data_IF_279640521204
#
_entry.id   IF_279640521204
#
_cell.length_a   1.000
_cell.length_b   1.000
_cell.length_c   1.000
_cell.angle_alpha   90.00
_cell.angle_beta   90.00
_cell.angle_gamma   90.00
#
_symmetry.space_group_name_H-M   'P 1'
#
loop_
_entity.id
_entity.type
_entity.pdbx_description
1 polymer ?
#
# COMPACT_ATOMS: atom_id res chain seq x y z
N UNK A 1 24.98 -14.99 -47.90
CA UNK A 1 25.14 -13.42 -47.37
C UNK A 1 24.33 -13.46 -45.66
N UNK A 2 25.26 -13.62 -44.81
CA UNK A 2 24.85 -12.98 -43.32
C UNK A 2 25.17 -12.10 -43.34
N UNK A 3 24.15 -11.17 -43.11
CA UNK A 3 23.87 -9.64 -42.91
C UNK A 3 24.52 -9.73 -41.34
N UNK A 4 25.59 -8.91 -41.18
CA UNK A 4 26.08 -9.01 -39.60
C UNK A 4 25.00 -7.80 -39.48
N UNK A 5 24.02 -8.31 -37.87
CA UNK A 5 23.49 -6.96 -37.99
C UNK A 5 23.97 -5.77 -36.89
N UNK A 6 23.79 -4.80 -37.45
CA UNK A 6 24.64 -3.50 -37.02
C UNK A 6 24.43 -3.29 -35.21
N UNK A 7 25.36 -2.91 -34.55
CA UNK A 7 24.94 -2.84 -33.36
C UNK A 7 24.22 -1.60 -32.75
N UNK A 8 23.65 -1.98 -31.88
CA UNK A 8 22.44 -1.14 -31.31
C UNK A 8 22.94 0.60 -31.10
N UNK A 9 22.40 1.28 -30.95
CA UNK A 9 22.87 2.71 -30.41
C UNK A 9 23.69 2.61 -29.19
N UNK A 10 22.74 1.64 -28.04
CA UNK A 10 22.98 1.19 -26.71
C UNK A 10 24.11 0.55 -26.96
N UNK A 11 24.86 -0.15 -27.79
CA UNK A 11 25.81 -1.06 -28.08
C UNK A 11 27.16 -0.46 -28.23
N UNK A 12 26.88 0.77 -28.87
CA UNK A 12 27.75 2.34 -29.32
C UNK A 12 28.26 2.75 -27.80
N UNK A 13 27.32 3.52 -27.18
CA UNK A 13 27.79 3.87 -25.92
C UNK A 13 27.98 3.48 -24.65
N UNK A 14 27.93 2.02 -24.22
CA UNK A 14 28.89 1.32 -23.64
C UNK A 14 30.31 1.44 -22.88
N UNK A 15 31.51 1.83 -23.92
CA UNK A 15 32.06 2.31 -23.71
C UNK A 15 32.62 3.50 -23.14
N UNK A 16 31.75 4.12 -23.42
CA UNK A 16 31.86 5.74 -23.08
C UNK A 16 31.01 5.68 -21.62
N UNK A 17 29.92 4.99 -21.57
CA UNK A 17 29.58 5.06 -19.89
C UNK A 17 30.32 4.48 -19.00
N UNK A 18 31.12 3.03 -19.45
CA UNK A 18 31.88 2.10 -18.35
C UNK A 18 33.14 3.25 -18.19
N UNK A 19 33.95 4.17 -19.30
CA UNK A 19 34.83 5.33 -18.86
C UNK A 19 34.20 6.44 -18.27
N UNK A 20 33.17 6.98 -18.00
CA UNK A 20 32.24 7.63 -17.15
C UNK A 20 32.79 7.24 -15.72
N UNK A 21 31.88 6.28 -15.99
CA UNK A 21 31.80 5.51 -14.15
C UNK A 21 32.97 5.08 -13.84
N UNK A 22 34.11 5.05 -14.49
CA UNK A 22 35.02 4.52 -13.84
C UNK A 22 36.14 6.10 -13.45
N UNK A 23 35.92 7.02 -14.32
CA UNK A 23 35.87 8.63 -13.60
C UNK A 23 35.67 9.05 -12.47
N UNK A 24 34.08 8.59 -12.25
CA UNK A 24 33.69 8.82 -10.84
C UNK A 24 33.88 8.37 -10.44
N UNK A 25 34.06 6.70 -10.44
CA UNK A 25 34.72 6.09 -9.02
C UNK A 25 35.92 6.61 -8.67
N UNK A 26 36.83 6.70 -9.36
CA UNK A 26 37.86 7.35 -8.73
C UNK A 26 37.67 8.68 -8.40
N UNK A 27 36.87 9.84 -8.43
CA UNK A 27 36.52 11.03 -7.78
C UNK A 27 36.24 10.55 -6.68
N UNK A 28 35.11 9.74 -6.45
CA UNK A 28 34.32 9.34 -5.13
C UNK A 28 35.66 8.72 -4.27
N UNK A 29 36.71 8.25 -4.47
CA UNK A 29 38.17 7.83 -3.71
C UNK A 29 38.72 8.71 -2.58
N UNK A 30 38.72 10.07 -3.14
CA UNK A 30 39.48 10.66 -2.63
C UNK A 30 38.88 10.96 -1.04
N UNK A 31 39.38 10.60 0.10
CA UNK A 31 38.91 11.44 1.71
C UNK A 31 38.47 12.68 1.69
N UNK A 32 38.82 13.82 0.43
CA UNK A 32 38.53 15.13 1.35
C UNK A 32 37.49 15.90 -0.12
N UNK A 33 36.32 14.63 -0.39
CA UNK A 33 34.82 14.73 -1.13
C UNK A 33 34.12 16.06 -0.34
N UNK A 34 33.73 16.96 -0.97
CA UNK A 34 32.98 18.23 -0.95
C UNK A 34 31.71 17.41 -0.98
N UNK A 35 30.72 17.55 -0.38
CA UNK A 35 28.94 17.72 -0.80
C UNK A 35 29.05 17.85 -1.88
N UNK A 36 29.66 18.57 -2.69
CA UNK A 36 28.89 19.13 -4.40
C UNK A 36 29.61 17.61 -5.39
N UNK A 37 31.15 17.70 -4.57
CA UNK A 37 31.59 16.32 -5.41
C UNK A 37 30.82 15.18 -5.35
N UNK A 38 30.48 14.82 -4.25
CA UNK A 38 29.43 13.82 -3.48
C UNK A 38 28.25 13.67 -4.26
N UNK A 39 27.62 14.87 -4.35
CA UNK A 39 26.46 15.00 -4.85
C UNK A 39 26.26 14.70 -6.59
N UNK A 40 27.71 15.44 -7.14
CA UNK A 40 27.82 15.32 -8.85
C UNK A 40 27.96 13.56 -9.32
N UNK A 41 28.85 13.35 -8.16
CA UNK A 41 29.72 12.11 -8.69
C UNK A 41 28.21 11.22 -8.26
N UNK A 42 27.52 10.74 -7.30
CA UNK A 42 26.55 10.23 -6.84
C UNK A 42 25.40 10.01 -7.91
N UNK A 43 24.99 11.66 -8.30
CA UNK A 43 24.02 11.45 -9.67
C UNK A 43 24.44 11.30 -10.78
N UNK A 44 25.57 11.42 -11.18
CA UNK A 44 26.15 10.67 -12.23
C UNK A 44 25.49 9.33 -12.09
N UNK A 45 26.12 8.49 -11.06
CA UNK A 45 26.48 7.06 -11.15
C UNK A 45 24.97 6.45 -10.63
N UNK A 46 23.83 6.90 -10.67
CA UNK A 46 22.34 6.58 -10.60
C UNK A 46 22.39 6.91 -11.93
N UNK A 47 21.96 8.30 -12.84
CA UNK A 47 22.01 8.21 -14.08
C UNK A 47 22.79 6.97 -14.93
N UNK A 48 23.75 6.46 -14.83
CA UNK A 48 24.90 5.52 -15.17
C UNK A 48 23.90 4.35 -14.93
N UNK A 49 22.59 3.97 -14.23
CA UNK A 49 21.98 2.66 -13.76
C UNK A 49 23.26 1.80 -12.63
N UNK A 50 24.37 2.74 -12.33
CA UNK A 50 25.47 1.59 -11.78
C UNK A 50 25.06 1.00 -10.36
N UNK A 51 25.29 -0.54 -10.46
CA UNK A 51 25.00 -0.98 -9.29
C UNK A 51 26.63 -0.70 -7.79
N UNK A 52 26.69 -0.20 -7.43
CA UNK A 52 27.80 0.02 -6.85
C UNK A 52 27.73 0.73 -5.26
N UNK A 53 28.39 -0.35 -4.17
CA UNK A 53 27.94 0.14 -2.75
C UNK A 53 28.57 1.73 -2.39
N UNK A 54 29.27 2.60 -4.12
CA UNK A 54 29.33 3.69 -3.55
C UNK A 54 28.19 5.02 -3.65
N UNK A 55 27.28 4.48 -4.51
CA UNK A 55 26.00 5.12 -4.46
C UNK A 55 25.39 5.29 -3.29
N UNK A 56 25.16 4.35 -2.57
CA UNK A 56 24.57 4.01 -1.08
C UNK A 56 26.02 5.24 0.20
N UNK A 57 26.93 4.92 -0.28
CA UNK A 57 27.87 5.74 0.69
C UNK A 57 27.52 7.23 0.24
N UNK A 58 27.51 7.31 -0.59
CA UNK A 58 27.11 8.92 -1.34
C UNK A 58 26.06 9.32 -0.75
N UNK A 59 24.79 8.36 -0.69
CA UNK A 59 23.70 9.02 -0.69
C UNK A 59 23.55 9.06 0.98
N UNK A 60 24.34 7.94 1.99
CA UNK A 60 24.38 8.75 3.32
C UNK A 60 25.15 9.52 3.87
N UNK A 61 25.92 10.23 3.33
CA UNK A 61 27.31 11.02 3.40
C UNK A 61 26.18 12.24 2.98
N UNK A 62 25.28 12.49 2.14
CA UNK A 62 23.97 14.02 1.23
C UNK A 62 23.44 13.52 2.61
N UNK A 63 22.87 12.73 2.77
CA UNK A 63 21.73 12.66 3.83
C UNK A 63 22.68 13.29 5.42
N UNK A 64 23.63 13.10 5.72
CA UNK A 64 24.40 13.66 7.00
C UNK A 64 24.74 14.99 6.86
N UNK A 65 25.01 15.29 5.78
CA UNK A 65 25.73 16.80 5.04
C UNK A 65 24.65 17.84 5.40
N UNK A 66 23.81 17.35 4.24
CA UNK A 66 22.13 18.36 3.83
C UNK A 66 21.85 19.52 5.34
N UNK A 67 21.62 18.76 6.15
CA UNK A 67 21.29 19.61 7.80
C UNK A 67 22.19 21.05 7.60
N UNK A 68 23.30 20.64 6.78
CA UNK A 68 24.40 21.55 7.45
C UNK A 68 24.72 22.74 6.48
N UNK A 69 24.10 22.07 5.24
CA UNK A 69 24.16 23.08 4.12
C UNK A 69 23.34 24.31 4.39
N UNK A 70 23.52 25.60 4.92
CA UNK A 70 23.02 26.57 5.15
C UNK A 70 22.13 27.47 3.59
N UNK A 71 21.31 28.03 4.01
CA UNK A 71 20.52 28.57 2.78
C UNK A 71 21.20 30.06 2.36
N UNK A 72 22.63 29.79 2.07
CA UNK A 72 23.26 30.83 1.59
C UNK A 72 22.56 31.22 0.53
N UNK A 73 23.04 32.69 -0.11
CA UNK A 73 22.72 33.04 -1.56
C UNK A 73 23.33 32.60 -2.59
N UNK A 74 22.85 32.66 -3.86
CA UNK A 74 22.92 32.04 -5.08
C UNK A 74 24.52 32.79 -5.21
N UNK A 75 25.60 33.12 -4.96
CA UNK A 75 26.61 33.54 -5.77
C UNK A 75 27.34 32.92 -6.91
N UNK A 76 26.89 33.29 -8.18
CA UNK A 76 28.02 32.81 -9.31
C UNK A 76 29.09 33.65 -9.08
N UNK A 77 30.44 33.45 -8.88
CA UNK A 77 31.65 34.03 -8.81
C UNK A 77 31.93 34.18 -10.36
N UNK A 78 31.90 35.50 -11.04
CA UNK A 78 32.57 35.80 -11.72
C UNK A 78 33.54 36.16 -11.33
N UNK A 79 35.21 35.41 -11.98
CA UNK A 79 36.07 35.90 -11.26
C UNK A 79 37.37 36.35 -12.65
N UNK A 80 37.61 37.46 -12.55
CA UNK A 80 38.67 38.13 -13.51
C UNK A 80 40.22 37.43 -12.49
N UNK A 81 40.68 37.27 -13.30
CA UNK A 81 42.04 36.79 -13.16
C UNK A 81 42.09 35.36 -13.43
N UNK A 82 41.69 34.50 -14.73
CA UNK A 82 42.16 33.57 -15.73
C UNK A 82 42.07 32.11 -15.17
N UNK A 83 42.47 31.61 -13.70
CA UNK A 83 42.21 30.41 -13.32
C UNK A 83 40.81 30.12 -12.76
N UNK A 84 39.81 29.12 -13.96
CA UNK A 84 38.69 29.35 -13.45
C UNK A 84 38.72 28.13 -12.16
N UNK A 85 38.00 28.50 -11.13
CA UNK A 85 37.68 27.45 -10.10
C UNK A 85 36.52 27.31 -9.88
N UNK A 86 35.69 26.92 -10.28
CA UNK A 86 34.42 27.01 -9.40
C UNK A 86 33.69 25.88 -8.49
N UNK A 87 34.20 26.62 -7.52
CA UNK A 87 33.97 26.44 -6.04
C UNK A 87 32.36 26.53 -5.74
N UNK A 88 31.17 25.38 -6.26
CA UNK A 88 30.05 24.84 -6.12
C UNK A 88 29.37 25.49 -5.16
N UNK A 89 28.59 27.36 -5.03
CA UNK A 89 28.18 27.86 -4.53
C UNK A 89 26.94 27.20 -3.28
N UNK A 90 26.79 27.43 -2.16
CA UNK A 90 26.07 26.46 -1.22
C UNK A 90 24.90 26.25 -1.78
N UNK A 91 23.97 26.89 -2.81
CA UNK A 91 22.92 26.78 -3.29
C UNK A 91 23.11 26.28 -4.03
N UNK A 92 24.00 26.06 -5.03
CA UNK A 92 24.69 25.22 -6.20
C UNK A 92 24.04 23.37 -5.76
N UNK A 93 25.15 23.51 -4.65
CA UNK A 93 25.54 22.41 -3.93
C UNK A 93 24.34 21.94 -3.23
N UNK A 94 23.56 22.66 -2.85
CA UNK A 94 22.14 22.16 -1.94
C UNK A 94 21.17 21.67 -3.38
N UNK A 95 21.13 22.54 -4.25
CA UNK A 95 20.49 21.57 -5.51
C UNK A 95 20.94 20.87 -6.22
N UNK A 96 22.08 20.45 -6.23
CA UNK A 96 22.64 19.06 -6.62
C UNK A 96 22.61 18.23 -5.54
N UNK A 97 22.30 18.07 -4.28
CA UNK A 97 21.95 17.57 -3.70
C UNK A 97 20.65 16.88 -3.14
N UNK A 98 19.32 17.98 -3.57
CA UNK A 98 18.11 17.57 -3.54
C UNK A 98 18.16 16.53 -4.61
N UNK A 99 18.36 17.05 -6.34
CA UNK A 99 18.37 16.21 -7.10
C UNK A 99 19.16 14.71 -7.09
N UNK A 100 20.44 14.66 -6.66
CA UNK A 100 20.42 13.41 -6.51
C UNK A 100 19.83 12.73 -5.31
N UNK A 101 19.14 13.24 -4.42
CA UNK A 101 18.15 12.94 -3.42
C UNK A 101 17.16 12.00 -4.40
N UNK A 102 16.60 12.96 -5.21
CA UNK A 102 15.22 13.15 -5.96
C UNK A 102 15.15 11.84 -6.94
N UNK A 103 16.24 12.30 -7.58
CA UNK A 103 16.89 10.50 -8.03
C UNK A 103 16.86 9.81 -7.72
N UNK A 104 17.38 9.36 -6.76
CA UNK A 104 17.80 8.20 -5.49
C UNK A 104 16.24 7.75 -5.18
N UNK A 105 15.31 8.31 -4.53
CA UNK A 105 13.81 8.14 -4.37
C UNK A 105 13.21 7.78 -5.62
N UNK A 106 13.42 8.42 -6.91
CA UNK A 106 12.44 7.53 -8.20
C UNK A 106 13.30 6.25 -8.51
N UNK A 107 14.44 6.55 -8.17
CA UNK A 107 15.02 4.92 -8.61
C UNK A 107 14.78 3.56 -7.18
N UNK A 108 14.72 4.02 -6.24
CA UNK A 108 14.33 3.19 -5.10
C UNK A 108 12.94 2.62 -5.43
N UNK A 109 11.87 4.06 -6.01
CA UNK A 109 10.42 3.81 -6.27
C UNK A 109 10.25 2.44 -7.68
N UNK A 110 11.07 2.73 -8.46
CA UNK A 110 11.28 1.79 -9.38
C UNK A 110 11.61 0.12 -9.61
N UNK A 111 12.65 0.27 -8.14
CA UNK A 111 13.17 -1.51 -8.67
C UNK A 111 11.75 -1.48 -6.64
N UNK A 112 11.09 -0.39 -6.38
CA UNK A 112 10.10 -1.61 -5.07
C UNK A 112 8.82 -1.92 -6.32
N UNK A 113 8.16 -1.36 -7.62
CA UNK A 113 7.39 -1.24 -8.45
C UNK A 113 7.87 -2.54 -8.92
N UNK A 114 9.33 -2.74 -9.65
CA UNK A 114 9.82 -3.96 -10.15
C UNK A 114 9.64 -5.12 -9.04
N UNK A 115 9.66 -5.00 -7.97
CA UNK A 115 9.88 -6.37 -7.15
C UNK A 115 8.57 -6.83 -6.36
N UNK A 116 7.57 -5.57 -6.28
CA UNK A 116 5.90 -5.99 -5.96
C UNK A 116 5.26 -6.34 -7.34
N UNK A 117 6.02 -6.15 -8.34
CA UNK A 117 5.46 -7.09 -9.62
C UNK A 117 5.75 -8.53 -9.70
N UNK A 118 7.08 -8.75 -9.19
CA UNK A 118 7.72 -10.15 -8.94
C UNK A 118 6.83 -10.84 -7.94
N UNK A 119 7.03 -10.48 -6.93
CA UNK A 119 6.44 -11.18 -5.64
C UNK A 119 5.07 -10.87 -6.25
N UNK A 120 3.83 -10.28 -6.64
CA UNK A 120 3.14 -10.37 -6.90
C UNK A 120 2.51 -11.87 -7.71
N UNK A 121 3.26 -11.69 -9.35
CA UNK A 121 3.31 -12.96 -10.31
C UNK A 121 3.84 -14.16 -9.39
N UNK A 122 4.81 -13.89 -8.42
CA UNK A 122 4.87 -15.08 -7.79
C UNK A 122 3.93 -15.94 -7.10
N UNK A 123 2.96 -14.95 -6.07
CA UNK A 123 2.03 -15.35 -5.26
C UNK A 123 0.80 -15.61 -6.42
N UNK A 124 0.35 -15.34 -7.35
CA UNK A 124 -0.68 -15.37 -8.48
C UNK A 124 -0.25 -16.87 -9.10
N UNK A 125 1.02 -17.31 -9.29
CA UNK A 125 1.42 -18.45 -9.76
C UNK A 125 1.13 -19.88 -8.63
N UNK A 126 1.41 -19.17 -7.86
CA UNK A 126 1.13 -20.36 -6.78
C UNK A 126 -0.22 -20.54 -6.20
N UNK A 127 -1.22 -19.64 -6.71
CA UNK A 127 -2.23 -19.98 -6.59
C UNK A 127 -3.18 -20.22 -7.68
N UNK A 128 -2.80 -20.23 -8.97
CA UNK A 128 -2.82 -20.76 -9.92
C UNK A 128 -2.46 -22.47 -9.81
N UNK A 129 -1.47 -22.82 -9.13
CA UNK A 129 -0.46 -24.20 -9.23
C UNK A 129 -1.92 -24.92 -8.19
N UNK A 130 -2.46 -24.48 -7.47
CA UNK A 130 -3.55 -24.81 -6.39
C UNK A 130 -5.05 -24.75 -7.17
N UNK A 131 -5.56 -24.96 -8.45
CA UNK A 131 -6.25 -25.20 -8.82
C UNK A 131 -6.59 -26.25 -9.94
N UNK A 132 -5.14 -26.15 -10.40
CA UNK A 132 -4.64 -27.43 -11.01
C UNK A 132 -6.01 -28.33 -11.03
N UNK A 133 -5.84 -29.16 -10.16
CA UNK A 133 -7.06 -30.63 -9.46
C UNK A 133 -8.09 -30.11 -9.36
N UNK A 134 -9.03 -28.98 -9.93
CA UNK A 134 -10.17 -28.64 -10.04
C UNK A 134 -11.30 -29.73 -11.10
N UNK A 135 -12.12 -30.31 -10.91
CA UNK A 135 -13.02 -30.38 -11.62
C UNK A 135 -13.53 -29.57 -12.86
N UNK A 136 -13.25 -29.73 -14.14
CA UNK A 136 -12.89 -28.86 -15.17
C UNK A 136 -14.07 -27.70 -14.82
N UNK A 137 -15.38 -28.05 -14.67
CA UNK A 137 -16.51 -26.49 -14.65
C UNK A 137 -15.89 -25.72 -13.72
N UNK A 138 -15.54 -25.75 -12.45
CA UNK A 138 -14.80 -24.78 -10.94
C UNK A 138 -13.78 -24.71 -12.02
N UNK A 139 -13.01 -24.94 -12.03
CA UNK A 139 -11.63 -24.86 -12.56
C UNK A 139 -11.87 -23.68 -13.72
N UNK A 140 -12.59 -23.80 -14.95
CA UNK A 140 -12.69 -22.68 -15.53
C UNK A 140 -12.65 -21.30 -15.19
N UNK A 141 -13.68 -21.25 -13.92
CA UNK A 141 -14.62 -20.52 -13.34
C UNK A 141 -13.38 -19.85 -12.30
N UNK A 142 -12.76 -20.53 -11.42
CA UNK A 142 -11.88 -20.53 -10.23
C UNK A 142 -10.63 -19.51 -11.27
N UNK A 143 -10.25 -20.15 -12.19
CA UNK A 143 -9.07 -19.16 -12.91
C UNK A 143 -9.47 -17.99 -13.51
N UNK A 144 -10.91 -18.20 -14.14
CA UNK A 144 -11.26 -16.65 -14.39
C UNK A 144 -11.66 -15.64 -13.33
N UNK A 145 -11.71 -15.90 -12.21
CA UNK A 145 -11.83 -15.11 -11.21
C UNK A 145 -10.50 -14.52 -10.71
N UNK A 146 -9.39 -15.70 -10.73
CA UNK A 146 -8.19 -15.57 -10.01
C UNK A 146 -7.57 -14.69 -11.13
N UNK A 147 -7.23 -14.55 -12.07
CA UNK A 147 -7.08 -13.97 -13.51
C UNK A 147 -7.81 -12.56 -13.14
N UNK A 148 -9.07 -12.13 -13.58
CA UNK A 148 -9.37 -11.22 -13.41
C UNK A 148 -9.25 -9.70 -11.93
N UNK A 149 -8.88 -10.91 -10.70
CA UNK A 149 -8.40 -10.28 -9.43
C UNK A 149 -6.92 -10.19 -9.88
N UNK A 150 -6.30 -11.03 -10.50
CA UNK A 150 -4.73 -10.28 -10.81
C UNK A 150 -4.85 -9.40 -11.84
N UNK A 151 -5.87 -8.45 -12.29
CA UNK A 151 -5.69 -7.49 -13.45
C UNK A 151 -6.05 -6.24 -11.97
N UNK A 152 -7.23 -6.42 -11.04
CA UNK A 152 -7.07 -5.59 -9.74
C UNK A 152 -6.22 -4.94 -9.43
N UNK A 153 -6.59 -3.67 -9.26
CA UNK A 153 -5.29 -3.14 -8.37
C UNK A 153 -5.37 -3.47 -6.78
N UNK A 154 -6.18 -4.17 -6.30
CA UNK A 154 -6.67 -4.86 -4.88
C UNK A 154 -6.02 -6.05 -4.84
N UNK A 155 -5.32 -6.53 -6.40
CA UNK A 155 -4.57 -7.88 -6.20
C UNK A 155 -3.11 -8.08 -5.53
N UNK A 156 -2.63 -6.22 -6.31
CA UNK A 156 -1.23 -6.14 -5.78
C UNK A 156 -1.30 -6.09 -4.21
N UNK A 157 -2.36 -5.37 -3.66
CA UNK A 157 -2.30 -5.41 -2.10
C UNK A 157 -2.40 -6.50 -1.59
N UNK A 158 -3.85 -7.47 -1.58
CA UNK A 158 -3.27 -8.50 -1.26
C UNK A 158 -2.21 -9.49 -1.16
N UNK A 159 -1.53 -9.85 -2.31
CA UNK A 159 -0.31 -10.45 -2.87
C UNK A 159 0.90 -9.69 -1.90
N UNK A 160 1.00 -8.62 -1.90
CA UNK A 160 2.22 -7.74 -1.50
C UNK A 160 2.25 -7.41 0.28
N UNK A 161 0.83 -7.97 1.20
CA UNK A 161 0.66 -7.61 2.49
C UNK A 161 1.85 -8.68 3.46
N UNK A 162 2.03 -9.29 3.24
CA UNK A 162 2.81 -10.49 4.14
C UNK A 162 4.22 -10.35 4.07
N UNK A 163 4.33 -9.46 2.86
CA UNK A 163 6.16 -8.79 2.68
C UNK A 163 6.12 -7.27 3.09
N UNK A 164 5.26 -6.82 3.05
CA UNK A 164 5.04 -5.53 3.70
C UNK A 164 5.07 -5.69 5.52
N UNK A 165 4.17 -6.68 5.88
CA UNK A 165 4.28 -7.09 6.94
C UNK A 165 5.34 -7.64 7.87
N UNK A 166 6.22 -8.29 7.01
CA UNK A 166 7.63 -8.84 7.16
C UNK A 166 8.62 -7.89 7.18
N UNK A 167 8.16 -6.74 6.45
CA UNK A 167 9.60 -5.82 6.71
C UNK A 167 9.56 -5.06 7.75
N UNK A 168 8.77 -5.40 8.43
CA UNK A 168 7.96 -4.63 9.76
C UNK A 168 9.12 -5.61 10.60
N UNK A 169 8.68 -6.45 10.97
CA UNK A 169 9.07 -7.33 11.90
C UNK A 169 10.84 -7.83 11.67
N UNK A 170 11.04 -7.56 10.56
CA UNK A 170 12.73 -7.73 10.20
C UNK A 170 13.30 -6.45 10.96
N UNK A 171 14.32 -6.92 12.16
CA UNK A 171 15.69 -5.74 12.21
C UNK A 171 16.79 -6.63 10.93
N UNK A 172 17.91 -6.03 10.70
CA UNK A 172 18.84 -6.39 9.72
C UNK A 172 18.62 -8.51 10.38
N UNK A 173 18.99 -8.54 11.69
CA UNK A 173 19.38 -9.76 11.80
C UNK A 173 18.42 -10.84 13.28
N UNK A 174 16.86 -10.51 12.88
CA UNK A 174 16.14 -11.10 13.96
C UNK A 174 15.08 -12.45 12.99
N UNK A 175 14.09 -11.95 12.72
CA UNK A 175 13.12 -12.50 12.23
C UNK A 175 13.31 -13.09 10.93
N UNK A 176 13.58 -14.72 10.53
CA UNK A 176 13.41 -15.69 9.60
C UNK A 176 12.18 -15.90 9.14
N UNK A 177 11.32 -15.40 8.24
CA UNK A 177 10.50 -15.88 7.30
C UNK A 177 11.01 -16.26 6.05
N UNK A 178 11.03 -17.17 5.28
CA UNK A 178 11.49 -17.97 3.89
C UNK A 178 11.04 -17.01 3.22
N UNK A 179 11.03 -16.67 2.10
CA UNK A 179 10.75 -16.02 1.05
C UNK A 179 9.43 -16.88 0.48
N UNK A 180 9.67 -18.21 0.36
CA UNK A 180 8.75 -19.34 0.06
C UNK A 180 7.74 -18.74 0.92
N UNK A 181 7.87 -19.62 2.30
CA UNK A 181 6.66 -18.94 3.26
C UNK A 181 5.80 -17.64 3.27
N UNK A 182 6.18 -16.40 2.71
CA UNK A 182 5.63 -15.40 2.71
C UNK A 182 4.95 -14.99 0.96
N UNK A 183 5.08 -15.85 0.25
CA UNK A 183 4.50 -16.57 -1.09
C UNK A 183 3.18 -17.23 -0.92
N UNK A 184 3.79 -18.11 -0.02
CA UNK A 184 2.43 -19.14 0.44
C UNK A 184 1.37 -18.32 1.44
N UNK A 185 1.72 -17.61 2.62
CA UNK A 185 1.10 -16.78 2.90
C UNK A 185 -0.01 -15.13 1.90
N UNK A 186 1.39 -14.99 1.39
CA UNK A 186 0.55 -14.04 0.53
C UNK A 186 -0.85 -14.56 -0.74
N UNK A 187 -0.59 -16.02 -0.95
CA UNK A 187 -1.89 -16.53 -1.67
C UNK A 187 -2.33 -16.83 -0.98
N UNK A 188 -2.53 -16.93 0.40
CA UNK A 188 -3.84 -17.16 1.09
C UNK A 188 -4.53 -15.92 1.57
N UNK A 189 -3.80 -15.21 1.28
CA UNK A 189 -4.14 -14.07 1.60
C UNK A 189 -5.23 -13.13 0.13
N UNK A 190 -4.55 -13.84 -0.92
CA UNK A 190 -5.43 -13.41 -2.13
C UNK A 190 -6.42 -14.25 -2.33
N UNK A 191 -6.53 -15.50 -1.67
CA UNK A 191 -7.41 -16.58 -1.82
C UNK A 191 -8.75 -16.34 -0.33
N UNK A 192 -8.15 -15.29 0.71
CA UNK A 192 -9.06 -14.85 1.55
C UNK A 192 -10.17 -13.73 0.86
N UNK A 193 -8.99 -12.84 0.25
CA UNK A 193 -9.92 -11.58 -0.57
C UNK A 193 -10.65 -11.80 -1.17
N UNK A 194 -10.91 -12.39 -2.21
CA UNK A 194 -11.46 -13.12 -3.66
C UNK A 194 -12.64 -13.65 -2.88
N UNK A 195 -12.49 -14.78 -1.72
CA UNK A 195 -13.58 -15.12 -1.20
C UNK A 195 -14.76 -14.14 -0.45
N UNK A 196 -13.93 -13.17 0.64
CA UNK A 196 -14.78 -12.25 0.83
C UNK A 196 -15.51 -10.84 0.04
N UNK A 197 -14.86 -10.73 -1.06
CA UNK A 197 -15.25 -10.08 -2.35
C UNK A 197 -16.74 -10.95 -2.63
N UNK A 198 -16.60 -12.33 -3.08
CA UNK A 198 -17.84 -13.15 -3.84
C UNK A 198 -18.54 -13.39 -2.24
N UNK A 199 -18.37 -13.29 -1.49
CA UNK A 199 -19.61 -13.30 -0.31
C UNK A 199 -20.47 -11.85 -0.02
N UNK A 200 -19.48 -10.65 -0.73
CA UNK A 200 -20.24 -9.63 -0.09
C UNK A 200 -20.87 -8.96 -1.31
N UNK A 201 -20.43 -9.35 -2.61
CA UNK A 201 -21.10 -9.42 -3.74
C UNK A 201 -22.27 -9.84 -3.71
N UNK A 202 -22.38 -10.91 -3.13
CA UNK A 202 -23.50 -11.98 -2.91
C UNK A 202 -24.44 -11.30 -2.33
N UNK A 203 -23.94 -10.45 -0.72
CA UNK A 203 -24.99 -10.10 0.05
C UNK A 203 -25.31 -9.21 -0.50
N UNK A 204 -24.88 -8.05 -1.58
CA UNK A 204 -24.98 -6.74 -1.77
C UNK A 204 -25.98 -7.26 -3.45
N UNK A 205 -26.45 -8.53 -3.53
CA UNK A 205 -26.97 -8.68 -4.36
C UNK A 205 -26.73 -8.18 -5.81
N UNK A 206 -25.19 -8.02 -6.46
CA UNK A 206 -24.51 -7.72 -7.38
C UNK A 206 -25.02 -8.78 -8.45
N UNK A 207 -25.34 -8.32 -9.79
CA UNK A 207 -25.80 -8.82 -10.65
C UNK A 207 -24.40 -10.20 -11.05
N UNK A 208 -25.18 -10.87 -11.43
CA UNK A 208 -24.46 -12.61 -11.30
C UNK A 208 -23.81 -12.85 -10.36
N UNK A 209 -23.36 -12.41 -8.80
CA UNK A 209 -23.00 -12.75 -8.01
C UNK A 209 -23.31 -14.20 -8.16
N UNK A 210 -24.47 -14.66 -7.65
CA UNK A 210 -25.07 -15.75 -7.54
C UNK A 210 -24.16 -16.66 -7.99
N UNK A 211 -23.88 -17.01 -9.45
CA UNK A 211 -23.20 -17.85 -10.14
C UNK A 211 -21.75 -18.09 -9.86
N UNK A 212 -21.15 -16.77 -9.01
CA UNK A 212 -19.91 -17.27 -8.42
C UNK A 212 -19.75 -17.72 -7.14
N UNK A 213 -21.08 -18.22 -6.30
CA UNK A 213 -20.98 -18.24 -4.89
C UNK A 213 -20.31 -19.68 -4.95
N UNK A 214 -20.20 -20.85 -5.77
CA UNK A 214 -19.76 -21.98 -5.91
C UNK A 214 -17.97 -21.64 -5.67
N UNK A 215 -17.33 -21.14 -6.12
CA UNK A 215 -16.34 -20.53 -6.16
C UNK A 215 -16.01 -20.28 -4.57
N UNK A 216 -16.79 -19.31 -3.74
CA UNK A 216 -16.96 -18.36 -2.83
C UNK A 216 -16.00 -19.59 -1.49
N UNK A 217 -15.93 -20.68 -1.23
CA UNK A 217 -15.97 -21.40 -0.48
C UNK A 217 -14.82 -22.51 -0.64
N UNK A 218 -14.79 -22.21 -2.48
CA UNK A 218 -13.30 -22.95 -2.42
C UNK A 218 -11.58 -22.22 -2.12
N UNK A 219 -12.05 -20.85 -2.16
CA UNK A 219 -11.29 -19.87 -1.97
C UNK A 219 -11.12 -19.84 -0.45
N UNK A 220 -12.11 -19.51 0.47
CA UNK A 220 -12.05 -19.42 1.66
C UNK A 220 -11.44 -20.74 2.42
N UNK A 221 -11.64 -21.89 2.24
CA UNK A 221 -11.19 -23.30 2.17
C UNK A 221 -9.41 -23.11 1.67
N UNK A 222 -9.20 -23.01 0.92
CA UNK A 222 -7.64 -23.04 0.22
C UNK A 222 -6.50 -21.43 1.35
N UNK A 223 -7.33 -20.43 1.48
CA UNK A 223 -6.60 -19.54 2.83
C UNK A 223 -6.45 -20.50 3.84
N UNK A 224 -7.58 -21.23 4.43
CA UNK A 224 -7.47 -21.49 5.73
C UNK A 224 -6.36 -23.41 5.44
N UNK A 225 -6.51 -23.84 4.32
CA UNK A 225 -5.57 -24.80 4.07
C UNK A 225 -4.36 -24.35 4.20
N UNK A 226 -3.79 -23.03 3.53
CA UNK A 226 -2.63 -23.39 4.03
C UNK A 226 -2.28 -22.57 5.02
N UNK A 227 -3.04 -21.85 6.13
CA UNK A 227 -2.57 -21.41 7.35
C UNK A 227 -2.29 -22.91 8.18
N UNK A 228 -2.96 -23.83 7.66
CA UNK A 228 -2.86 -25.21 8.46
C UNK A 228 -1.61 -25.97 8.63
N UNK A 229 -0.94 -25.34 7.24
CA UNK A 229 0.26 -25.99 6.94
C UNK A 229 1.27 -25.35 7.81
N UNK A 230 1.24 -24.27 8.48
CA UNK A 230 2.05 -23.75 9.22
C UNK A 230 1.55 -23.79 10.92
N UNK A 231 0.57 -24.04 10.91
CA UNK A 231 -0.28 -23.54 12.48
C UNK A 231 -0.55 -25.21 13.09
N UNK A 232 -0.76 -25.89 13.95
CA UNK A 232 -0.71 -26.96 14.56
C UNK A 232 -2.10 -26.69 14.76
N UNK A 233 -3.01 -28.06 15.31
CA UNK A 233 -4.48 -27.41 15.40
C UNK A 233 -4.33 -26.84 16.85
N UNK A 234 -3.66 -26.76 17.64
CA UNK A 234 -3.67 -26.37 18.94
C UNK A 234 -2.66 -25.04 19.14
N UNK A 235 -2.13 -24.60 18.07
CA UNK A 235 -1.68 -23.26 17.73
C UNK A 235 -2.29 -21.85 18.58
N UNK A 236 -1.75 -20.82 18.94
CA UNK A 236 -2.84 -19.72 19.45
C UNK A 236 -2.75 -19.24 18.29
N UNK A 237 -2.44 -19.14 17.18
CA UNK A 237 -2.97 -18.57 15.56
C UNK A 237 -4.15 -19.11 15.19
N UNK A 238 -4.91 -19.86 15.89
CA UNK A 238 -6.04 -20.88 15.80
C UNK A 238 -7.27 -19.92 16.41
N UNK A 239 -6.82 -19.47 17.57
CA UNK A 239 -7.94 -18.81 18.64
C UNK A 239 -8.09 -17.10 18.36
N UNK A 240 -6.85 -16.63 17.62
CA UNK A 240 -6.68 -15.45 16.89
C UNK A 240 -7.92 -15.56 15.91
N UNK A 241 -7.31 -16.36 14.56
CA UNK A 241 -8.18 -16.77 13.13
C UNK A 241 -9.70 -16.66 13.85
N UNK A 242 -10.26 -17.42 14.68
CA UNK A 242 -11.41 -17.63 14.48
C UNK A 242 -12.28 -16.73 15.35
N UNK A 243 -11.65 -16.03 16.22
CA UNK A 243 -11.94 -14.37 17.04
C UNK A 243 -12.23 -13.71 15.59
N UNK A 244 -11.61 -13.69 14.66
CA UNK A 244 -11.48 -12.63 13.49
C UNK A 244 -12.46 -12.78 12.67
N UNK A 245 -12.79 -14.37 12.53
CA UNK A 245 -13.43 -14.65 11.67
C UNK A 245 -14.71 -14.48 11.95
N UNK A 246 -15.36 -15.33 12.90
CA UNK A 246 -16.41 -14.72 14.18
C UNK A 246 -16.71 -13.36 14.15
N UNK A 247 -16.11 -12.16 14.08
CA UNK A 247 -16.91 -10.49 13.55
C UNK A 247 -16.68 -10.74 12.39
N UNK A 248 -16.11 -11.13 11.54
CA UNK A 248 -15.93 -11.34 9.97
C UNK A 248 -17.54 -11.47 9.42
N UNK A 249 -17.86 -12.38 10.05
CA UNK A 249 -19.18 -13.72 9.97
C UNK A 249 -20.43 -12.71 10.54
N UNK A 250 -19.94 -12.34 11.61
CA UNK A 250 -21.35 -11.45 12.66
C UNK A 250 -21.57 -9.93 11.53
N UNK A 251 -20.38 -9.48 11.20
CA UNK A 251 -20.56 -8.33 10.36
C UNK A 251 -21.54 -8.47 9.36
N UNK A 252 -20.97 -9.49 8.07
CA UNK A 252 -22.36 -9.64 7.15
C UNK A 252 -23.35 -10.19 7.73
N UNK A 253 -23.92 -10.88 9.14
CA UNK A 253 -25.23 -11.49 9.29
C UNK A 253 -25.90 -10.02 9.75
N UNK A 254 -25.11 -8.79 10.27
CA UNK A 254 -25.76 -7.94 10.61
C UNK A 254 -26.12 -7.36 9.01
N UNK A 255 -25.66 -7.62 8.49
CA UNK A 255 -26.08 -6.22 6.88
C UNK A 255 -26.84 -7.05 6.53
N UNK A 256 -26.50 -8.19 6.20
CA UNK A 256 -28.08 -9.01 5.62
C UNK A 256 -29.40 -9.00 6.32
N UNK A 257 -29.56 -8.66 7.63
CA UNK A 257 -30.46 -8.52 8.11
C UNK A 257 -30.90 -6.73 8.34
N UNK A 258 -29.63 -6.22 7.52
CA UNK A 258 -30.83 -4.58 7.31
C UNK A 258 -29.99 -3.95 8.87
N UNK A 259 -29.12 -4.47 10.13
CA UNK A 259 -29.19 -3.93 11.29
C UNK A 259 -28.19 -3.28 11.41
N UNK A 260 -28.24 -2.21 11.41
CA UNK A 260 -27.27 -0.64 11.24
C UNK A 260 -26.20 -0.92 12.51
N UNK A 261 -24.84 -0.67 12.14
CA UNK A 261 -23.79 -0.48 12.74
C UNK A 261 -23.02 1.02 12.85
N UNK A 262 -22.30 0.81 13.68
CA UNK A 262 -21.83 2.41 13.84
C UNK A 262 -20.55 2.17 13.14
N UNK A 263 -20.81 3.71 12.73
CA UNK A 263 -19.07 3.88 11.42
C UNK A 263 -17.82 3.35 11.65
N UNK A 264 -17.26 3.01 12.96
CA UNK A 264 -16.54 2.62 13.68
C UNK A 264 -16.64 1.17 13.47
N UNK A 265 -17.59 0.50 13.30
CA UNK A 265 -17.10 -0.86 12.61
C UNK A 265 -17.48 -1.41 11.47
N UNK A 266 -17.46 -0.05 10.39
CA UNK A 266 -17.57 -0.18 8.68
C UNK A 266 -16.56 -1.57 8.39
N UNK A 267 -15.67 -1.48 9.11
CA UNK A 267 -14.18 -2.44 8.89
C UNK A 267 -14.69 -4.18 9.48
N UNK A 268 -15.64 -4.49 10.06
CA UNK A 268 -15.01 -5.49 10.49
C UNK A 268 -15.27 -6.65 9.60
N UNK A 269 -16.23 -6.28 8.50
CA UNK A 269 -16.18 -7.39 6.86
C UNK A 269 -14.80 -8.15 6.65
N UNK A 270 -14.25 -6.64 6.38
CA UNK A 270 -12.97 -6.87 5.70
C UNK A 270 -11.70 -7.49 6.37
N UNK A 271 -11.93 -7.66 7.77
CA UNK A 271 -10.93 -7.78 8.83
C UNK A 271 -10.57 -9.39 9.10
N UNK A 272 -10.84 -10.34 8.08
CA UNK A 272 -10.13 -11.21 7.31
C UNK A 272 -9.30 -10.98 7.14
N UNK A 273 -8.72 -9.71 5.93
CA UNK A 273 -7.91 -9.30 5.58
C UNK A 273 -6.62 -9.43 5.86
N UNK A 274 -6.31 -9.07 7.70
CA UNK A 274 -5.40 -9.00 8.68
C UNK A 274 -4.63 -10.38 9.16
N UNK A 275 -5.69 -11.65 8.61
CA UNK A 275 -4.85 -12.57 8.99
C UNK A 275 -3.78 -13.18 8.78
N UNK A 276 -3.21 -12.43 7.58
CA UNK A 276 -2.21 -12.86 6.58
C UNK A 276 -0.75 -12.12 7.57
N UNK A 277 -1.33 -10.94 8.50
CA UNK A 277 -0.29 -10.14 9.14
C UNK A 277 0.00 -10.57 10.16
N UNK A 278 -1.44 -11.19 10.85
CA UNK A 278 -1.42 -11.75 12.00
C UNK A 278 -0.49 -13.25 12.18
N UNK A 279 -0.48 -14.24 11.16
CA UNK A 279 0.08 -15.42 10.95
C UNK A 279 1.89 -14.88 10.68
N UNK A 280 1.89 -14.19 9.83
CA UNK A 280 3.34 -13.40 9.67
C UNK A 280 4.14 -12.75 10.85
N UNK A 281 3.38 -12.75 12.13
CA UNK A 281 3.77 -11.90 13.20
C UNK A 281 3.92 -13.51 14.33
N UNK A 282 3.01 -14.43 14.38
CA UNK A 282 3.50 -16.14 14.99
C UNK A 282 4.72 -16.59 14.18
N UNK A 283 4.51 -16.09 12.97
CA UNK A 283 6.31 -17.19 12.44
C UNK A 283 7.23 -16.30 12.86
N UNK A 284 7.22 -15.46 12.84
CA UNK A 284 8.23 -14.53 13.41
C UNK A 284 8.59 -14.84 14.74
N UNK A 285 8.24 -15.81 15.32
CA UNK A 285 7.94 -16.02 16.71
C UNK A 285 8.08 -14.35 17.63
N UNK A 286 7.29 -13.73 17.53
CA UNK A 286 6.84 -12.03 17.17
C UNK A 286 5.81 -11.87 18.55
N UNK A 287 5.27 -12.68 18.54
CA UNK A 287 3.66 -13.06 19.11
C UNK A 287 3.81 -13.00 20.62
N UNK A 288 3.76 -11.59 20.98
CA UNK A 288 3.41 -10.86 22.37
C UNK A 288 1.43 -10.80 22.05
N UNK A 289 0.63 -11.25 23.29
CA UNK A 289 -0.71 -10.61 23.38
C UNK A 289 -1.07 -9.24 23.00
N UNK A 290 0.16 -8.22 23.63
CA UNK A 290 -0.33 -7.24 23.10
C UNK A 290 0.08 -6.77 21.61
N UNK A 291 1.19 -7.27 20.90
CA UNK A 291 1.29 -6.73 19.23
C UNK A 291 0.27 -7.10 18.94
N UNK A 292 -0.24 -9.25 18.81
CA UNK A 292 -1.28 -9.67 18.54
C UNK A 292 -2.44 -8.27 18.26
N UNK A 293 -2.62 -8.00 19.57
CA UNK A 293 -3.90 -7.07 20.05
C UNK A 293 -3.78 -5.84 18.87
N UNK A 294 -2.62 -5.46 19.16
CA UNK A 294 -2.04 -3.72 18.54
C UNK A 294 -2.54 -3.90 16.86
N UNK A 295 -1.94 -4.62 15.98
CA UNK A 295 -2.00 -5.70 15.17
C UNK A 295 -3.20 -5.87 14.23
N UNK A 296 -4.47 -5.99 14.97
CA UNK A 296 -5.06 -6.55 14.98
C UNK A 296 -6.42 -5.77 14.85
N UNK A 297 -6.09 -4.34 15.95
CA UNK A 297 -6.91 -3.11 16.28
C UNK A 297 -6.55 -2.00 14.93
N UNK A 298 -4.80 -2.24 14.82
CA UNK A 298 -4.10 -1.39 13.73
C UNK A 298 -5.05 -2.08 12.02
N UNK A 299 -5.49 -2.99 11.85
CA UNK A 299 -6.08 -3.33 10.72
C UNK A 299 -7.79 -3.13 11.08
N UNK A 300 -8.30 -3.33 12.00
CA UNK A 300 -9.62 -2.45 12.21
C UNK A 300 -9.72 -1.12 11.71
N UNK A 301 -8.75 -0.56 12.35
CA UNK A 301 -9.07 1.25 11.68
C UNK A 301 -8.63 1.30 10.61
N UNK A 302 -7.43 1.17 9.81
CA UNK A 302 -7.42 0.94 8.57
C UNK A 302 -8.28 0.74 7.56
N UNK A 303 -8.63 -0.57 8.09
CA UNK A 303 -9.86 -1.21 7.20
C UNK A 303 -11.04 -0.03 7.33
N UNK A 304 -11.72 0.19 8.53
CA UNK A 304 -12.67 0.96 8.78
C UNK A 304 -12.38 2.03 8.31
N UNK A 305 -11.81 2.96 7.99
CA UNK A 305 -11.21 3.74 6.90
C UNK A 305 -11.47 3.85 5.86
N UNK A 306 -10.73 2.89 5.42
CA UNK A 306 -11.02 2.18 3.59
C UNK A 306 -12.41 2.48 3.43
N UNK A 307 -13.28 1.38 3.89
CA UNK A 307 -14.53 1.02 3.62
C UNK A 307 -15.40 2.14 4.17
N UNK A 308 -15.05 3.71 4.93
CA UNK A 308 -16.05 4.40 5.21
C UNK A 308 -15.71 5.27 4.00
N UNK A 309 -14.59 5.63 3.52
CA UNK A 309 -13.91 6.63 2.54
C UNK A 309 -14.73 5.96 1.25
N UNK A 310 -14.64 4.75 1.59
CA UNK A 310 -15.49 4.12 0.31
C UNK A 310 -16.95 4.31 -0.02
N UNK A 311 -17.79 3.78 1.18
CA UNK A 311 -18.92 4.17 1.34
C UNK A 311 -19.62 5.54 1.12
N UNK A 312 -18.66 6.39 1.86
CA UNK A 312 -18.66 8.16 1.60
C UNK A 312 -18.98 8.25 -0.02
N UNK A 313 -18.03 7.73 -1.09
CA UNK A 313 -18.29 7.77 -2.25
C UNK A 313 -19.38 7.30 -2.93
N UNK A 314 -19.96 6.13 -2.49
CA UNK A 314 -20.94 5.03 -3.37
C UNK A 314 -22.18 5.22 -2.31
N UNK A 315 -22.19 6.06 -1.49
CA UNK A 315 -23.49 6.08 -0.46
C UNK A 315 -25.09 6.15 -1.78
N UNK A 316 -25.07 7.02 -2.53
CA UNK A 316 -26.09 7.52 -3.33
C UNK A 316 -26.50 6.15 -4.33
N UNK A 317 -25.35 5.51 -5.12
CA UNK A 317 -25.26 4.45 -5.44
C UNK A 317 -25.96 3.06 -4.46
N UNK A 318 -25.14 3.29 -3.30
CA UNK A 318 -25.70 2.20 -2.14
C UNK A 318 -27.27 2.53 -1.99
N UNK A 319 -27.54 3.54 -1.78
CA UNK A 319 -29.37 3.89 -1.24
C UNK A 319 -30.27 3.64 -2.28
N UNK A 320 -29.79 3.72 -3.96
CA UNK A 320 -30.66 3.57 -5.00
C UNK A 320 -30.25 2.57 -5.37
N UNK A 321 -29.26 1.27 -4.99
CA UNK A 321 -29.16 -0.32 -5.07
C UNK A 321 -29.78 -0.81 -3.49
N UNK A 322 -30.74 -0.15 -2.60
CA UNK A 322 -31.22 -0.32 -1.43
C UNK A 322 -30.10 -1.22 -0.37
N UNK A 323 -29.31 -0.80 -0.65
CA UNK A 323 -28.38 -1.22 -0.01
C UNK A 323 -27.81 -0.26 1.08
N UNK A 324 -28.40 -0.44 2.85
CA UNK A 324 -28.17 0.33 3.98
C UNK A 324 -27.09 -0.05 4.30
N UNK A 325 -25.85 0.88 4.02
CA UNK A 325 -24.59 0.58 4.34
C UNK A 325 -24.34 1.64 5.79
N UNK A 326 -23.75 2.00 6.61
CA UNK A 326 -23.88 3.04 7.80
C UNK A 326 -23.85 4.40 7.12
N UNK A 327 -22.91 4.90 6.41
CA UNK A 327 -23.69 6.06 6.03
C UNK A 327 -24.76 6.37 5.15
N UNK A 328 -25.36 5.28 4.32
CA UNK A 328 -26.74 5.57 3.79
C UNK A 328 -27.47 5.71 5.36
N UNK A 329 -27.44 4.66 6.64
CA UNK A 329 -28.35 4.36 7.19
C UNK A 329 -28.38 6.24 8.43
N UNK A 330 -26.98 6.86 8.12
CA UNK A 330 -26.81 7.73 9.36
C UNK A 330 -27.57 9.18 8.08
N UNK A 331 -28.02 8.78 6.71
CA UNK A 331 -28.34 9.65 5.88
C UNK A 331 -29.75 9.76 6.23
N UNK A 332 -30.13 8.58 6.01
CA UNK A 332 -31.89 7.80 6.74
C UNK A 332 -32.22 8.62 7.85
N UNK A 333 -31.20 8.69 8.77
CA UNK A 333 -31.77 8.63 10.26
C UNK A 333 -31.78 10.46 10.83
N UNK A 334 -31.19 11.15 9.60
CA UNK A 334 -31.36 13.02 9.83
C UNK A 334 -32.77 13.23 8.88
N UNK A 335 -33.14 12.70 8.16
CA UNK A 335 -34.58 12.86 7.80
C UNK A 335 -36.11 11.70 7.25
N UNK A 336 -36.52 12.26 7.60
CA UNK A 336 -37.95 11.14 6.56
C UNK A 336 -38.23 11.03 5.19
N UNK A 337 -37.59 12.34 4.52
CA UNK A 337 -37.58 11.80 3.19
C UNK A 337 -36.89 11.10 2.14
N UNK A 338 -38.11 10.52 1.56
CA UNK A 338 -36.87 9.78 0.55
C UNK A 338 -36.19 10.27 -0.72
N UNK A 339 -37.06 11.80 -0.90
CA UNK A 339 -36.27 12.42 -2.10
C UNK A 339 -35.00 12.68 -2.10
N UNK A 340 -34.07 11.85 -3.17
CA UNK A 340 -32.69 12.03 -3.14
C UNK A 340 -32.00 13.52 -3.19
N UNK A 341 -32.38 14.72 -3.86
CA UNK A 341 -32.44 15.76 -3.32
C UNK A 341 -32.50 16.36 -2.09
N UNK A 342 -33.61 16.15 -1.09
CA UNK A 342 -33.34 15.87 0.03
C UNK A 342 -32.09 15.60 0.90
N UNK A 343 -32.00 13.95 0.58
CA UNK A 343 -31.00 13.33 0.87
C UNK A 343 -29.59 13.87 0.60
N UNK A 344 -29.29 14.06 -0.81
CA UNK A 344 -27.90 14.88 -1.17
C UNK A 344 -27.63 15.95 0.55
N UNK A 345 -28.40 16.89 0.13
CA UNK A 345 -28.45 18.26 1.06
C UNK A 345 -28.55 17.67 2.61
N UNK A 346 -28.89 16.60 3.14
CA UNK A 346 -28.76 15.49 4.27
C UNK A 346 -26.78 15.39 5.03
N UNK A 347 -26.83 14.69 3.77
CA UNK A 347 -25.36 13.84 3.67
C UNK A 347 -24.38 14.76 3.48
N UNK A 348 -24.67 16.14 2.86
CA UNK A 348 -23.02 17.22 2.84
C UNK A 348 -23.04 18.19 4.10
N UNK A 349 -24.77 17.84 4.30
CA UNK A 349 -24.74 19.13 5.52
C UNK A 349 -24.13 18.41 6.75
N UNK A 350 -24.78 17.06 6.97
CA UNK A 350 -24.37 16.49 8.45
C UNK A 350 -23.80 14.94 8.72
N UNK A 351 -24.40 14.24 7.31
CA UNK A 351 -23.50 13.09 7.85
C UNK A 351 -21.78 13.24 7.30
N UNK A 352 -21.09 13.63 5.87
CA UNK A 352 -20.10 13.56 5.43
C UNK A 352 -19.40 14.53 6.61
N UNK A 353 -19.34 15.54 7.08
CA UNK A 353 -18.48 16.15 8.39
C UNK A 353 -18.60 15.03 9.72
N UNK A 354 -19.56 14.48 9.98
CA UNK A 354 -19.24 13.69 11.04
C UNK A 354 -18.61 12.22 10.13
N UNK A 355 -18.66 11.61 9.26
CA UNK A 355 -18.04 10.56 8.55
C UNK A 355 -16.49 10.99 8.45
N UNK A 356 -15.69 12.56 8.32
CA UNK A 356 -14.52 12.75 8.51
C UNK A 356 -13.72 12.98 9.75
N UNK A 357 -14.97 13.38 10.31
CA UNK A 357 -14.60 13.09 12.14
C UNK A 357 -14.11 11.78 12.15
N UNK A 358 -14.82 10.68 11.67
CA UNK A 358 -14.53 9.19 12.65
C UNK A 358 -13.46 8.79 11.73
N UNK A 359 -13.09 9.60 10.82
CA UNK A 359 -12.01 9.25 9.68
C UNK A 359 -10.75 9.64 10.02
N UNK A 360 -10.63 10.34 10.42
CA UNK A 360 -9.91 11.16 11.02
C UNK A 360 -9.17 10.63 12.58
N UNK A 361 -10.38 10.09 13.33
CA UNK A 361 -9.92 9.74 14.31
C UNK A 361 -9.71 8.19 14.11
N UNK A 362 -9.84 7.11 13.35
CA UNK A 362 -9.40 6.32 13.26
C UNK A 362 -7.95 6.37 12.57
N UNK A 363 -7.36 7.17 11.34
CA UNK A 363 -6.11 7.22 11.08
C UNK A 363 -5.03 7.85 12.63
N UNK A 364 -5.59 8.44 13.06
CA UNK A 364 -4.99 9.16 14.43
C UNK A 364 -4.53 7.87 15.52
N UNK A 365 -6.22 7.01 15.96
CA UNK A 365 -5.92 5.78 16.89
C UNK A 365 -5.35 4.80 16.37
N UNK A 366 -4.74 4.82 14.88
CA UNK A 366 -4.40 3.47 13.81
C UNK A 366 -2.78 3.94 14.09
N UNK A 367 -2.29 5.43 14.18
CA UNK A 367 -0.87 5.90 14.24
C UNK A 367 -0.14 5.04 15.95
N UNK A 368 -1.16 5.75 16.74
CA UNK A 368 -1.26 5.14 18.20
C UNK A 368 -0.80 3.79 18.56
N UNK A 369 -1.64 3.18 17.84
CA UNK A 369 -1.97 1.68 17.85
C UNK A 369 -0.17 0.41 17.45
N UNK A 370 -0.11 1.60 16.59
CA UNK A 370 1.22 1.09 15.78
C UNK A 370 2.52 1.12 16.78
N UNK A 371 2.33 2.63 17.30
CA UNK A 371 3.66 2.84 17.93
C UNK A 371 3.63 1.88 19.67
N UNK A 372 2.17 1.71 19.75
CA UNK A 372 2.41 1.06 20.79
C UNK A 372 2.22 -0.49 20.77
N UNK A 373 2.47 -0.94 19.31
CA UNK A 373 2.70 -2.37 19.26
C UNK A 373 4.05 -2.92 19.40
N UNK A 374 4.91 -1.87 19.16
CA UNK A 374 6.13 -1.68 19.37
C UNK A 374 7.14 -2.54 18.03
N UNK A 375 6.79 -2.43 16.65
CA UNK A 375 7.18 -3.33 16.33
C UNK A 375 8.58 -2.83 15.27
N UNK A 376 9.53 -3.90 15.05
CA UNK A 376 11.01 -3.17 15.09
C UNK A 376 11.29 -2.11 13.69
N UNK A 377 10.39 -2.44 12.85
CA UNK A 377 10.39 -1.11 11.77
C UNK A 377 9.00 -0.79 11.58
N UNK A 378 8.40 -0.14 12.17
CA UNK A 378 6.85 0.36 11.81
C UNK A 378 6.58 0.76 10.55
N UNK A 379 7.49 1.23 10.11
CA UNK A 379 7.44 2.09 8.65
C UNK A 379 6.59 2.22 7.54
N UNK A 380 6.51 0.85 7.39
CA UNK A 380 6.13 0.06 6.05
C UNK A 380 4.54 0.05 6.27
N UNK A 381 4.11 0.17 7.77
CA UNK A 381 2.59 0.41 8.21
C UNK A 381 2.11 1.93 8.17
N UNK A 382 3.21 2.76 8.43
CA UNK A 382 2.66 3.70 8.77
C UNK A 382 2.70 4.50 6.86
N UNK A 383 3.57 3.90 6.22
CA UNK A 383 3.39 4.26 4.70
C UNK A 383 1.62 3.57 4.17
N UNK A 384 1.49 2.66 4.51
CA UNK A 384 0.10 2.22 4.36
C UNK A 384 -1.06 2.93 4.82
N UNK A 385 -0.55 3.59 6.10
CA UNK A 385 -1.69 4.29 6.69
C UNK A 385 -1.76 5.61 5.87
N UNK A 386 -0.78 6.01 5.76
CA UNK A 386 -0.28 7.35 5.19
C UNK A 386 -0.99 7.73 3.85
N UNK A 387 -1.10 6.46 2.87
CA UNK A 387 -1.66 6.33 1.44
C UNK A 387 -3.09 6.01 1.61
N UNK A 388 -3.87 5.96 2.24
CA UNK A 388 -4.75 5.71 2.69
C UNK A 388 -5.67 7.34 3.66
N UNK A 389 -4.87 7.84 3.96
CA UNK A 389 -4.96 9.30 4.86
C UNK A 389 -5.07 10.79 3.68
N UNK A 390 -4.06 10.16 2.57
CA UNK A 390 -3.69 10.74 1.49
C UNK A 390 -4.95 10.88 0.34
N UNK A 391 -5.48 9.68 0.07
CA UNK A 391 -6.26 9.29 -1.10
C UNK A 391 -7.62 10.02 -0.09
N UNK A 392 -7.87 10.08 1.05
CA UNK A 392 -9.32 10.62 1.75
C UNK A 392 -8.87 12.33 2.00
N UNK A 393 -7.83 12.72 1.79
CA UNK A 393 -7.55 14.20 2.13
C UNK A 393 -7.58 14.38 0.58
N UNK A 394 -7.10 13.94 -0.42
CA UNK A 394 -7.70 14.52 -1.60
C UNK A 394 -9.46 14.31 -2.15
N UNK A 395 -9.84 13.21 -2.00
CA UNK A 395 -11.70 13.06 -1.66
C UNK A 395 -12.17 14.08 -0.96
N UNK A 396 -11.94 14.61 0.79
CA UNK A 396 -12.14 15.39 1.40
C UNK A 396 -11.92 17.19 0.14
N UNK A 397 -11.01 17.73 -0.02
CA UNK A 397 -10.47 18.76 -1.11
C UNK A 397 -11.74 18.76 -2.68
N UNK A 398 -11.69 17.88 -3.32
CA UNK A 398 -12.76 17.47 -4.10
C UNK A 398 -13.63 17.70 -3.75
N UNK A 399 -14.65 16.94 -2.83
CA UNK A 399 -15.84 17.33 -1.91
C UNK A 399 -16.01 18.60 -1.43
N UNK A 400 -14.41 19.40 -0.77
CA UNK A 400 -15.11 20.60 -0.69
C UNK A 400 -15.52 21.35 -1.43
N UNK A 401 -14.57 21.76 -2.63
CA UNK A 401 -14.62 22.20 -4.20
C UNK A 401 -16.27 21.97 -4.45
N UNK A 402 -16.96 20.92 -4.54
CA UNK A 402 -17.80 20.91 -4.88
C UNK A 402 -18.80 21.23 -4.56
N UNK A 403 -18.60 21.49 -2.70
CA UNK A 403 -19.79 22.19 -1.72
C UNK A 403 -20.13 23.37 -2.52
N UNK A 404 -18.46 24.47 -2.37
CA UNK A 404 -18.06 25.94 -2.49
C UNK A 404 -18.90 25.96 -4.13
N UNK A 405 -19.08 25.13 -4.82
CA UNK A 405 -19.80 25.22 -6.16
C UNK A 405 -20.83 25.35 -6.12
N UNK A 406 -21.65 24.34 -5.62
CA UNK A 406 -22.87 23.67 -5.12
C UNK A 406 -23.80 25.16 -4.74
N UNK A 407 -23.38 25.11 -3.30
CA UNK A 407 -23.82 25.95 -2.74
C UNK A 407 -23.18 27.83 -2.31
N UNK A 408 -22.14 27.89 -3.79
CA UNK A 408 -21.62 29.69 -3.46
C UNK A 408 -23.00 30.57 -3.88
N UNK A 409 -22.70 31.52 -2.90
CA UNK A 409 -24.15 32.58 -3.40
C UNK A 409 -23.74 32.94 -4.84
N UNK A 410 -24.80 32.87 -5.45
CA UNK A 410 -24.55 33.34 -6.94
C UNK A 410 -24.31 34.66 -6.79
N UNK A 411 -22.98 35.22 -7.23
CA UNK A 411 -22.69 36.07 -7.24
C UNK A 411 -23.73 37.34 -7.97
N UNK A 412 -24.20 38.07 -7.23
CA UNK A 412 -25.52 38.96 -8.34
C UNK A 412 -24.86 40.36 -8.76
#
# INVERSE_FOLDING_TARGET
>A
MFHSAQPSAQEKLEPARKYVECVVLELLKNNQNTPHTIALGTTTLLYLHSKTEKIEKGITSLCSAYPKLGMGELCIYTNFHGDCRVAGSPTTTLALCIETLSVWIAMQKKKNLSQNVKIKEEVFVCAQQRIKHLPFLLHKEVEKILRDFSLDKNGAQAAGLPFLMFSTLTQEHGAKISHRILVELGCANVCGWIAYTLFDDCIDKQKRAEQFLPSAPFFYREALRIYAKFFPTNHPFWKTCNTILAIVDNAYAKESLHITSPLIHSGEKSLGHSLCAVAAVFLSHQDSKQRIACIQKFFLLYLTAKQLNDDLHDWEQDYTGGRITPVVSLVLKHTVSRNIKTLRIVFWEHVLPKSCQVLTCCFDRAKRVLIQAKLPNPQSLFYLLEQAEHDFDKAKREIQTIHEFIFAPSKK
#
